data_IF_018664040347
#
_entry.id   IF_018664040347
#
_cell.length_a   1.000
_cell.length_b   1.000
_cell.length_c   1.000
_cell.angle_alpha   90.00
_cell.angle_beta   90.00
_cell.angle_gamma   90.00
#
_symmetry.space_group_name_H-M   'P 1'
#
loop_
_entity.id
_entity.type
_entity.pdbx_description
1 polymer ?
#
# COMPACT_ATOMS: atom_id res chain seq x y z
N UNK A 1 -3.56 -7.13 -10.65
CA UNK A 1 -3.63 -6.11 -9.36
C UNK A 1 -2.50 -6.20 -8.49
N UNK A 2 -2.13 -4.67 -8.39
CA UNK A 2 -0.83 -4.62 -7.86
C UNK A 2 -1.29 -3.33 -6.75
N UNK A 3 -1.81 -3.55 -5.54
CA UNK A 3 -1.62 -2.24 -4.46
C UNK A 3 -0.75 -2.48 -3.75
N UNK A 4 -0.54 -1.00 -3.11
CA UNK A 4 0.09 -0.96 -1.93
C UNK A 4 -0.51 0.18 -0.65
N UNK A 5 -0.28 0.01 0.26
CA UNK A 5 -0.04 1.10 1.33
C UNK A 5 0.44 2.06 1.91
N UNK A 6 0.03 3.18 1.66
CA UNK A 6 1.31 4.37 1.50
C UNK A 6 0.72 5.45 2.92
N UNK A 7 1.12 5.75 3.65
CA UNK A 7 1.27 6.61 4.95
C UNK A 7 1.09 8.07 4.29
N UNK A 8 0.36 8.93 4.26
CA UNK A 8 0.22 10.04 3.89
C UNK A 8 0.99 11.25 5.29
N UNK A 9 1.13 10.65 6.14
CA UNK A 9 2.02 11.62 7.14
C UNK A 9 3.21 11.30 6.91
N UNK A 10 3.67 10.34 6.78
CA UNK A 10 5.28 9.97 6.72
C UNK A 10 5.57 9.57 5.27
N UNK A 11 4.92 9.03 4.25
CA UNK A 11 5.22 8.86 2.84
C UNK A 11 6.30 6.78 3.03
N UNK A 12 6.09 6.48 4.04
CA UNK A 12 6.43 4.98 4.07
C UNK A 12 5.31 4.14 3.81
N UNK A 13 5.98 2.81 2.90
CA UNK A 13 5.01 2.09 2.33
C UNK A 13 4.74 0.93 3.60
N UNK A 14 3.79 0.15 3.86
CA UNK A 14 3.47 -1.07 4.40
C UNK A 14 3.57 -1.93 3.68
N UNK A 15 4.54 -2.68 4.04
CA UNK A 15 5.24 -4.23 2.94
C UNK A 15 5.15 -5.41 3.59
N UNK A 16 4.02 -6.29 3.50
CA UNK A 16 3.84 -7.42 3.94
C UNK A 16 5.50 -8.34 3.82
N UNK A 17 6.10 -8.77 5.17
CA UNK A 17 6.40 -9.69 5.06
C UNK A 17 6.18 -11.17 5.12
N UNK A 18 6.58 -11.62 4.19
CA UNK A 18 5.81 -13.52 3.71
C UNK A 18 7.05 -14.18 4.62
N UNK A 19 7.78 -13.89 5.01
CA UNK A 19 8.60 -14.96 5.76
C UNK A 19 8.63 -15.47 7.11
N UNK A 20 8.31 -13.91 7.69
CA UNK A 20 8.21 -13.61 9.19
C UNK A 20 6.82 -13.54 9.64
N UNK A 21 5.81 -13.07 8.29
CA UNK A 21 3.92 -13.71 9.04
C UNK A 21 3.63 -11.62 9.64
N UNK A 22 4.97 -10.98 9.48
CA UNK A 22 4.27 -9.07 10.02
C UNK A 22 4.86 -8.25 8.83
N UNK A 23 4.23 -7.30 9.27
CA UNK A 23 4.44 -6.19 8.25
C UNK A 23 5.07 -5.19 8.51
N UNK A 24 6.17 -4.33 8.14
CA UNK A 24 6.77 -3.37 8.49
C UNK A 24 6.72 -2.39 7.50
N UNK A 25 7.11 -0.96 7.78
CA UNK A 25 6.86 0.10 7.05
C UNK A 25 8.25 0.42 6.71
N UNK A 26 8.33 0.45 5.07
CA UNK A 26 9.41 1.06 4.45
C UNK A 26 9.57 2.00 3.11
N UNK A 27 10.63 2.77 3.54
CA UNK A 27 11.30 3.98 2.46
C UNK A 27 10.82 3.83 1.11
N UNK A 28 10.95 2.63 0.60
CA UNK A 28 11.37 1.91 -1.08
C UNK A 28 10.67 0.79 -1.37
N UNK A 29 9.93 1.23 -2.22
CA UNK A 29 9.33 -0.60 -2.82
C UNK A 29 10.41 -1.08 -3.61
N UNK A 30 11.18 -0.47 -4.40
CA UNK A 30 11.97 -1.26 -5.34
C UNK A 30 13.44 -1.93 -4.35
N UNK A 31 13.59 -1.60 -3.66
CA UNK A 31 14.10 -2.83 -2.27
C UNK A 31 13.41 -3.90 -1.37
N UNK A 32 12.26 -4.13 -1.82
CA UNK A 32 11.76 -5.41 -1.46
C UNK A 32 10.97 -6.19 -2.47
N UNK A 33 11.23 -6.19 -3.75
CA UNK A 33 11.48 -7.01 -4.58
C UNK A 33 9.57 -7.33 -5.40
N UNK A 34 8.76 -7.82 -4.24
CA UNK A 34 7.43 -8.22 -4.60
C UNK A 34 6.57 -7.36 -3.37
N UNK A 35 6.65 -6.47 -3.08
CA UNK A 35 5.55 -6.05 -1.74
C UNK A 35 4.76 -5.50 -2.53
N UNK A 36 4.32 -5.96 -3.83
CA UNK A 36 2.60 -5.42 -3.55
C UNK A 36 1.72 -6.91 -2.82
N UNK A 37 0.37 -5.81 -2.32
CA UNK A 37 -0.59 -6.62 -2.29
C UNK A 37 -1.33 -7.46 -2.96
N UNK A 38 -1.88 -8.79 -2.99
CA UNK A 38 -2.46 -9.13 -3.82
C UNK A 38 -3.76 -9.22 -4.12
N UNK A 39 -4.86 -8.99 -3.21
CA UNK A 39 -6.09 -8.46 -3.30
C UNK A 39 -6.95 -7.29 -1.85
N UNK A 40 -7.95 -7.22 -2.25
CA UNK A 40 -8.13 -5.85 -1.02
C UNK A 40 -8.81 -6.73 0.07
N UNK A 41 -8.86 -7.62 0.18
CA UNK A 41 -9.18 -8.37 1.78
C UNK A 41 -7.94 -8.58 2.72
N UNK A 42 -7.03 -9.25 1.82
CA UNK A 42 -5.67 -9.21 2.49
C UNK A 42 -5.06 -7.34 2.93
N UNK A 43 -5.49 -6.20 1.77
CA UNK A 43 -5.43 -4.98 2.06
C UNK A 43 -5.94 -4.40 3.15
N UNK A 44 -7.10 -4.61 3.40
CA UNK A 44 -8.01 -4.38 4.46
C UNK A 44 -8.03 -4.54 5.96
N UNK A 45 -7.36 -6.35 6.18
CA UNK A 45 -6.63 -6.83 7.34
C UNK A 45 -5.35 -6.23 7.83
N UNK A 46 -4.44 -5.53 6.64
CA UNK A 46 -3.16 -5.45 6.93
C UNK A 46 -3.46 -3.43 7.38
N UNK A 47 -4.71 -2.97 6.84
CA UNK A 47 -4.90 -1.61 7.39
C UNK A 47 -5.18 -1.86 8.74
N UNK A 48 -6.29 -2.38 8.79
CA UNK A 48 -6.97 -3.07 10.69
C UNK A 48 -5.80 -3.08 11.42
N UNK A 49 -4.84 -3.77 11.17
CA UNK A 49 -3.76 -4.09 11.72
C UNK A 49 -2.08 -3.28 12.27
N UNK A 50 -1.60 -2.57 11.07
CA UNK A 50 -0.55 -1.75 11.14
C UNK A 50 -0.72 -0.29 10.68
N UNK A 51 -2.41 0.17 11.25
CA UNK A 51 -2.25 2.01 10.72
C UNK A 51 -3.14 2.18 11.86
N UNK A 52 -2.60 3.32 12.34
CA UNK A 52 -3.10 4.26 12.96
C UNK A 52 -4.22 5.31 12.10
N UNK A 53 -5.14 6.20 12.71
CA UNK A 53 -5.67 7.25 11.90
C UNK A 53 -4.79 8.16 11.37
N UNK A 54 -4.22 8.70 12.14
CA UNK A 54 -3.72 9.87 12.24
C UNK A 54 -1.84 9.51 11.20
N UNK A 55 -1.82 8.31 10.45
CA UNK A 55 -1.38 7.88 9.32
C UNK A 55 -1.73 8.27 8.03
N UNK A 56 -3.02 8.71 7.96
CA UNK A 56 -3.68 8.59 7.19
C UNK A 56 -3.06 7.67 5.91
N UNK A 57 -3.42 6.49 5.90
CA UNK A 57 -3.30 5.35 5.12
C UNK A 57 -4.02 5.31 3.74
N UNK A 58 -3.36 5.53 2.49
CA UNK A 58 -4.20 5.33 1.34
C UNK A 58 -3.79 4.03 0.71
N UNK A 59 -4.66 3.36 -0.07
CA UNK A 59 -4.51 2.18 -0.74
C UNK A 59 -4.37 2.83 -2.18
N UNK A 60 -3.23 2.32 -3.06
CA UNK A 60 -2.69 2.52 -4.50
C UNK A 60 -2.72 1.71 -5.08
N UNK A 61 -3.82 1.27 -5.90
CA UNK A 61 -3.37 0.62 -7.09
C UNK A 61 -2.50 0.74 -8.59
N UNK A 62 -1.35 0.22 -8.34
CA UNK A 62 0.37 0.55 -9.16
C UNK A 62 -0.69 -0.13 -10.74
N UNK A 63 -1.34 -0.87 -10.55
CA UNK A 63 -1.83 -1.23 -11.87
C UNK A 63 -3.09 -0.62 -12.80
N UNK A 64 -2.85 1.18 -12.22
CA UNK A 64 -4.29 2.15 -12.66
C UNK A 64 -3.66 2.96 -12.81
N UNK A 65 -2.38 3.08 -12.25
CA UNK A 65 -1.60 4.22 -12.21
C UNK A 65 -1.04 4.95 -13.68
N UNK A 66 -1.18 5.91 -14.64
CA UNK A 66 -0.78 6.08 -15.42
C UNK A 66 -1.79 4.99 -16.42
N UNK A 67 -2.67 4.67 -16.52
CA UNK A 67 -3.71 3.99 -17.83
C UNK A 67 -4.54 5.03 -18.09
N UNK A 68 -5.32 4.59 -19.23
CA UNK A 68 -6.62 5.27 -19.30
C UNK A 68 -7.77 5.18 -18.22
N UNK A 69 -7.75 4.48 -17.10
CA UNK A 69 -8.62 4.97 -16.54
C UNK A 69 -7.88 5.11 -15.07
N UNK A 70 -6.54 6.04 -14.84
CA UNK A 70 -6.19 7.10 -13.92
C UNK A 70 -7.23 7.59 -13.24
N UNK A 71 -7.37 7.45 -12.14
CA UNK A 71 -8.41 8.77 -11.48
C UNK A 71 -8.19 10.12 -11.30
N UNK A 72 -8.78 10.32 -12.73
CA UNK A 72 -8.75 12.13 -12.84
C UNK A 72 -9.31 13.07 -11.33
N UNK A 73 -9.12 12.85 -10.44
CA UNK A 73 -9.89 13.87 -9.50
C UNK A 73 -9.95 15.37 -9.97
N UNK A 74 -10.38 15.39 -10.76
CA UNK A 74 -11.07 16.68 -11.50
C UNK A 74 -12.21 17.17 -10.77
N UNK A 75 -12.02 18.20 -10.00
CA UNK A 75 -12.91 18.96 -8.78
C UNK A 75 -13.92 19.70 -9.40
#
# INVERSE_FOLDING_TARGET
MRLVIQSQRTGLFLVPDFENQEARWERSLAKIGIGCLPDYDYTVQLLADYTVPDDLPMVIDLDRIGTDFDYDFHN
#
